data_IF_234041992155
#
_entry.id   IF_234041992155
#
_cell.length_a   1.000
_cell.length_b   1.000
_cell.length_c   1.000
_cell.angle_alpha   90.00
_cell.angle_beta   90.00
_cell.angle_gamma   90.00
#
_symmetry.space_group_name_H-M   'P 1'
#
loop_
_entity.id
_entity.type
_entity.pdbx_description
1 polymer ?
#
# COMPACT_ATOMS: atom_id res chain seq x y z
N UNK A 1 -0.78 45.79 -17.29
CA UNK A 1 0.11 44.69 -17.03
C UNK A 1 -1.18 42.86 -16.88
N UNK A 2 -1.28 42.29 -18.34
CA UNK A 2 -1.94 41.15 -17.82
C UNK A 2 -1.43 39.40 -17.27
N UNK A 3 -2.04 39.07 -16.18
CA UNK A 3 -1.91 38.01 -15.50
C UNK A 3 -1.92 37.14 -16.38
N UNK A 4 -0.53 36.09 -16.71
CA UNK A 4 -0.79 34.89 -18.22
C UNK A 4 -1.62 33.81 -16.58
N UNK A 5 -2.54 33.46 -16.97
CA UNK A 5 -3.17 32.00 -16.56
C UNK A 5 -2.49 30.98 -16.06
N UNK A 6 -2.12 30.60 -15.52
CA UNK A 6 -0.97 29.15 -15.67
C UNK A 6 -2.24 28.21 -15.62
N UNK A 7 -2.27 26.99 -16.88
CA UNK A 7 -3.12 25.93 -16.84
C UNK A 7 -2.81 25.03 -16.10
N UNK A 8 -4.04 24.47 -15.39
CA UNK A 8 -4.11 23.68 -14.08
C UNK A 8 -3.63 22.31 -14.98
N UNK A 9 -1.95 21.70 -15.21
CA UNK A 9 -2.13 20.66 -15.71
C UNK A 9 -2.67 19.56 -14.48
N UNK A 10 -3.51 18.59 -15.11
CA UNK A 10 -4.32 17.58 -14.29
C UNK A 10 -3.15 17.05 -14.33
N UNK A 11 -3.15 16.43 -12.78
CA UNK A 11 -2.65 15.37 -12.41
C UNK A 11 -3.02 13.77 -13.49
N UNK A 12 -2.19 13.45 -13.86
CA UNK A 12 -2.94 11.63 -14.99
C UNK A 12 -2.92 11.07 -13.50
N UNK A 13 -4.73 11.37 -13.31
CA UNK A 13 -5.04 9.98 -13.04
C UNK A 13 -4.75 8.52 -13.72
N UNK A 14 -4.61 7.54 -13.07
CA UNK A 14 -4.27 6.64 -13.65
C UNK A 14 -5.43 5.46 -14.24
N UNK A 15 -6.42 6.50 -15.33
CA UNK A 15 -7.63 6.58 -15.69
C UNK A 15 -7.37 5.05 -16.90
N UNK A 16 -7.56 3.76 -16.36
CA UNK A 16 -7.81 2.85 -17.08
C UNK A 16 -7.49 2.73 -18.54
N UNK A 17 -6.72 2.99 -19.09
CA UNK A 17 -7.21 2.56 -20.63
C UNK A 17 -7.83 1.24 -21.18
N UNK A 18 -8.65 1.44 -21.83
CA UNK A 18 -9.53 0.91 -22.48
C UNK A 18 -8.70 -0.09 -22.55
N UNK A 19 -9.29 -1.56 -22.25
CA UNK A 19 -8.79 -2.78 -22.88
C UNK A 19 -9.13 -3.09 -24.39
N UNK A 20 -7.95 -3.30 -25.15
CA UNK A 20 -8.26 -3.56 -26.81
C UNK A 20 -8.56 -4.90 -26.51
N UNK A 21 -9.50 -4.90 -27.16
CA UNK A 21 -10.00 -6.22 -27.80
C UNK A 21 -8.73 -6.99 -28.22
N UNK A 22 -8.02 -6.69 -29.04
CA UNK A 22 -6.96 -7.38 -29.49
C UNK A 22 -6.26 -7.77 -28.41
N UNK A 23 -5.75 -7.55 -26.76
CA UNK A 23 -5.07 -7.99 -25.80
C UNK A 23 -6.17 -9.42 -24.72
N UNK A 24 -7.21 -9.47 -26.05
CA UNK A 24 -8.21 -10.84 -25.13
C UNK A 24 -8.57 -9.97 -23.57
N UNK A 25 -8.45 -8.67 -23.50
CA UNK A 25 -8.76 -8.14 -22.22
C UNK A 25 -7.38 -7.80 -20.70
N UNK A 26 -6.53 -8.61 -21.46
CA UNK A 26 -5.45 -8.30 -20.62
C UNK A 26 -4.80 -6.55 -20.81
N UNK A 27 -4.62 -6.07 -19.70
CA UNK A 27 -3.93 -4.41 -19.70
C UNK A 27 -2.45 -4.78 -20.25
N UNK A 28 -1.95 -3.65 -20.78
CA UNK A 28 -0.27 -3.72 -20.90
C UNK A 28 0.49 -4.25 -19.58
N UNK A 29 0.50 -3.86 -18.35
CA UNK A 29 0.48 -4.28 -17.19
C UNK A 29 0.75 -5.70 -16.80
N UNK A 30 -0.35 -6.96 -17.23
CA UNK A 30 -0.92 -7.82 -17.15
C UNK A 30 -0.35 -8.80 -17.88
N UNK A 31 0.29 -8.12 -18.88
CA UNK A 31 1.34 -8.69 -20.13
C UNK A 31 2.58 -8.50 -19.69
N UNK A 32 3.29 -7.60 -18.83
CA UNK A 32 4.42 -7.73 -18.64
C UNK A 32 4.71 -8.63 -17.26
N UNK A 33 3.60 -8.55 -16.39
CA UNK A 33 3.99 -9.13 -14.95
C UNK A 33 3.70 -11.10 -16.02
N UNK A 34 2.63 -11.16 -16.70
CA UNK A 34 2.85 -12.63 -17.29
C UNK A 34 4.37 -13.21 -17.67
N UNK A 35 4.97 -12.42 -18.52
CA UNK A 35 5.79 -12.84 -19.31
C UNK A 35 7.10 -12.56 -18.27
N UNK A 36 7.27 -11.82 -17.30
CA UNK A 36 8.08 -11.50 -16.00
C UNK A 36 8.33 -12.88 -15.29
N UNK A 37 6.77 -13.42 -15.17
CA UNK A 37 6.81 -14.64 -14.24
C UNK A 37 7.04 -15.95 -14.90
N UNK A 38 6.66 -16.16 -16.49
CA UNK A 38 7.45 -16.99 -17.33
C UNK A 38 8.82 -17.38 -17.64
N UNK A 39 9.12 -16.21 -17.72
CA UNK A 39 10.95 -16.15 -17.85
C UNK A 39 11.42 -16.54 -16.27
N UNK A 40 10.86 -16.19 -15.11
CA UNK A 40 11.29 -16.77 -13.74
C UNK A 40 10.93 -17.81 -13.88
N UNK A 41 9.67 -18.46 -14.07
CA UNK A 41 9.55 -20.09 -13.45
C UNK A 41 10.55 -20.56 -14.45
N UNK A 42 11.23 -20.18 -15.92
CA UNK A 42 12.25 -21.21 -16.57
C UNK A 42 13.36 -20.99 -16.10
N UNK A 43 13.71 -19.95 -15.04
CA UNK A 43 14.82 -19.78 -14.57
C UNK A 43 16.01 -18.90 -15.21
N UNK A 44 15.21 -17.95 -16.35
CA UNK A 44 15.61 -17.25 -17.03
C UNK A 44 15.92 -15.72 -16.22
N UNK A 45 17.01 -15.53 -15.13
CA UNK A 45 16.45 -14.27 -14.17
C UNK A 45 16.92 -13.12 -14.95
N UNK A 46 17.96 -13.16 -15.92
CA UNK A 46 18.60 -12.09 -16.42
C UNK A 46 17.08 -11.47 -17.56
N UNK A 47 16.30 -11.81 -17.89
CA UNK A 47 15.51 -11.35 -18.81
C UNK A 47 14.14 -11.40 -18.20
N UNK A 48 13.88 -11.75 -17.01
CA UNK A 48 12.92 -11.51 -15.86
C UNK A 48 13.13 -10.24 -14.92
N UNK A 49 14.47 -10.01 -15.15
CA UNK A 49 14.72 -8.81 -13.87
C UNK A 49 14.53 -7.49 -14.65
N UNK A 50 15.30 -7.99 -16.11
CA UNK A 50 14.95 -6.77 -16.88
C UNK A 50 13.81 -6.49 -17.21
N UNK A 51 12.47 -7.26 -17.53
CA UNK A 51 11.06 -6.99 -17.56
C UNK A 51 10.27 -6.76 -16.12
N UNK A 52 11.14 -7.01 -14.95
CA UNK A 52 11.05 -6.57 -13.56
C UNK A 52 10.87 -4.94 -13.59
N UNK A 53 12.03 -4.43 -13.80
CA UNK A 53 12.48 -2.81 -13.94
C UNK A 53 11.84 -2.35 -14.80
N UNK A 54 11.15 -2.66 -15.98
CA UNK A 54 9.62 -1.91 -16.37
C UNK A 54 8.31 -1.97 -15.86
N UNK A 55 8.35 -2.72 -15.01
CA UNK A 55 6.92 -3.13 -14.13
C UNK A 55 6.81 -2.35 -12.97
N UNK A 56 8.27 -1.90 -12.21
CA UNK A 56 8.71 -1.30 -11.07
C UNK A 56 7.58 -0.12 -11.00
N UNK A 57 8.13 0.98 -11.67
CA UNK A 57 7.31 2.05 -11.36
C UNK A 57 5.68 2.33 -11.35
N UNK A 58 5.28 1.10 -11.65
CA UNK A 58 3.42 0.51 -11.66
C UNK A 58 3.42 -0.16 -10.16
N UNK A 59 4.40 -1.20 -9.71
CA UNK A 59 4.11 -1.91 -8.22
C UNK A 59 5.05 -0.45 -7.30
N UNK A 60 5.64 0.24 -7.59
CA UNK A 60 6.27 1.15 -6.51
C UNK A 60 6.11 2.37 -6.84
N UNK A 61 4.86 3.75 -6.49
CA UNK A 61 5.04 5.08 -6.94
C UNK A 61 6.08 5.38 -6.34
N UNK A 62 6.59 6.09 -7.71
CA UNK A 62 7.90 6.90 -7.43
C UNK A 62 7.42 7.68 -6.27
N UNK A 63 8.83 8.18 -5.31
CA UNK A 63 8.43 9.19 -4.09
C UNK A 63 7.90 10.75 -4.69
N UNK A 64 8.88 10.77 -5.77
CA UNK A 64 8.34 12.06 -6.07
C UNK A 64 7.05 12.11 -6.57
N UNK A 65 5.95 11.47 -7.11
CA UNK A 65 4.68 11.30 -7.57
C UNK A 65 4.01 11.31 -6.15
N UNK A 66 4.50 11.09 -5.05
CA UNK A 66 3.60 11.43 -3.70
C UNK A 66 3.38 12.58 -3.60
N UNK A 67 2.32 13.06 -4.01
CA UNK A 67 2.00 14.42 -3.34
C UNK A 67 2.00 14.82 -1.49
N UNK A 68 3.15 14.97 -1.02
CA UNK A 68 3.40 15.13 0.15
C UNK A 68 3.03 16.83 0.83
N UNK A 69 1.74 17.34 -0.18
CA UNK A 69 1.30 19.00 0.10
C UNK A 69 -0.11 18.88 0.12
N UNK A 70 -0.54 19.60 0.61
CA UNK A 70 -1.75 19.94 0.38
C UNK A 70 -2.63 20.46 -1.19
N UNK A 71 -3.72 20.69 -1.31
CA UNK A 71 -4.07 21.28 -2.52
C UNK A 71 -3.12 22.64 -2.91
N UNK A 72 -2.98 22.38 -4.35
CA UNK A 72 -2.16 23.23 -5.35
C UNK A 72 -0.85 22.98 -4.99
N UNK A 73 -0.14 22.54 -4.16
CA UNK A 73 1.10 22.11 -3.28
C UNK A 73 1.66 23.17 -1.78
N UNK A 74 0.29 23.43 -1.48
CA UNK A 74 -0.22 24.05 -0.28
C UNK A 74 0.62 23.33 0.97
N UNK A 75 0.48 24.08 2.11
CA UNK A 75 0.80 23.06 3.14
C UNK A 75 -0.41 22.10 3.30
N UNK A 76 -0.23 20.77 4.07
CA UNK A 76 -1.24 20.08 4.55
C UNK A 76 -2.10 20.71 5.74
N UNK A 77 -3.38 20.94 5.45
CA UNK A 77 -4.30 21.54 6.17
C UNK A 77 -4.43 20.59 7.37
N UNK A 78 -3.60 21.10 8.35
CA UNK A 78 -4.09 20.30 9.99
C UNK A 78 -5.16 21.25 10.64
N UNK A 79 -5.97 20.70 11.18
CA UNK A 79 -6.66 21.34 12.33
C UNK A 79 -6.00 20.73 13.91
N UNK A 80 -5.91 22.26 14.38
CA UNK A 80 -5.47 21.99 16.32
C UNK A 80 -6.95 21.62 16.94
N UNK A 81 -7.16 20.60 17.67
CA UNK A 81 -7.87 20.12 18.66
C UNK A 81 -7.66 20.27 20.20
N UNK A 82 -6.36 20.77 20.17
CA UNK A 82 -5.63 20.97 21.91
C UNK A 82 -6.84 21.62 22.43
N UNK A 83 -7.75 22.48 22.21
CA UNK A 83 -8.63 23.22 22.85
C UNK A 83 -10.12 22.83 22.84
N UNK A 84 -10.81 21.64 21.73
CA UNK A 84 -11.76 21.06 21.75
C UNK A 84 -12.56 20.89 23.02
N UNK A 85 -13.92 20.93 22.93
CA UNK A 85 -15.00 20.82 24.49
C UNK A 85 -15.19 19.55 24.13
N UNK A 86 -16.11 18.68 25.05
CA UNK A 86 -15.97 17.43 25.63
C UNK A 86 -17.17 16.86 24.31
N UNK A 87 -18.30 18.32 23.99
CA UNK A 87 -19.27 18.29 23.13
C UNK A 87 -18.97 18.48 21.42
N UNK A 88 -17.38 19.20 21.59
CA UNK A 88 -17.22 19.49 20.32
C UNK A 88 -16.63 17.84 19.67
N UNK A 89 -15.97 17.06 20.96
CA UNK A 89 -15.20 15.93 20.83
C UNK A 89 -16.16 14.64 20.15
N UNK A 90 -17.38 14.77 21.24
CA UNK A 90 -18.78 14.05 20.66
C UNK A 90 -19.39 13.98 19.69
N UNK A 91 -19.97 15.48 19.16
CA UNK A 91 -19.79 15.75 17.83
C UNK A 91 -19.37 15.17 16.20
N UNK A 92 -17.42 14.80 16.40
CA UNK A 92 -16.64 14.72 15.85
C UNK A 92 -16.61 13.11 15.91
N UNK A 93 -17.05 12.48 16.98
CA UNK A 93 -17.29 11.12 16.78
C UNK A 93 -18.63 10.29 16.27
N UNK A 94 -19.67 11.10 16.17
CA UNK A 94 -20.67 11.02 15.76
C UNK A 94 -20.87 10.60 14.39
N UNK A 95 -20.03 11.87 13.95
CA UNK A 95 -19.95 12.09 11.99
C UNK A 95 -19.08 11.03 11.76
N UNK A 96 -17.75 10.58 12.28
CA UNK A 96 -16.78 9.86 11.82
C UNK A 96 -17.23 8.47 12.38
N UNK A 97 -17.91 8.04 13.66
CA UNK A 97 -17.89 6.81 14.42
C UNK A 97 -17.88 6.22 13.02
N UNK A 98 -19.09 5.88 12.47
CA UNK A 98 -19.64 4.98 11.34
C UNK A 98 -18.67 4.69 10.10
N UNK A 99 -17.73 5.64 10.19
CA UNK A 99 -16.75 6.03 9.06
C UNK A 99 -15.88 4.53 9.11
N UNK A 100 -15.57 4.72 10.51
CA UNK A 100 -14.40 3.89 11.49
C UNK A 100 -14.95 2.73 11.65
N UNK A 101 -16.04 2.52 11.92
CA UNK A 101 -16.43 0.73 12.30
C UNK A 101 -16.47 0.06 11.23
N UNK A 102 -16.63 0.60 10.03
CA UNK A 102 -16.98 -0.20 8.88
C UNK A 102 -15.05 -0.64 7.84
N UNK A 103 -14.09 -0.02 8.52
CA UNK A 103 -12.90 -0.14 8.58
C UNK A 103 -12.30 -1.36 9.47
N UNK A 104 -13.27 -1.47 10.44
CA UNK A 104 -12.99 -2.70 11.01
C UNK A 104 -13.06 -4.02 10.94
N UNK A 105 -14.30 -4.31 10.27
CA UNK A 105 -14.79 -5.02 9.85
C UNK A 105 -13.59 -5.97 8.89
N UNK A 106 -13.11 -5.11 8.00
CA UNK A 106 -11.91 -5.45 7.06
C UNK A 106 -10.68 -6.29 7.61
N UNK A 107 -10.58 -6.08 8.96
CA UNK A 107 -8.94 -5.44 9.68
C UNK A 107 -9.08 -6.69 10.75
N UNK A 108 -10.08 -7.44 10.36
CA UNK A 108 -9.89 -8.55 11.68
C UNK A 108 -8.56 -9.50 11.58
N UNK A 109 -7.62 -8.49 12.42
CA UNK A 109 -6.34 -9.09 12.60
C UNK A 109 -6.53 -10.60 13.33
N UNK A 110 -6.30 -11.86 12.98
CA UNK A 110 -6.29 -13.31 13.91
C UNK A 110 -5.43 -12.53 15.01
N UNK A 111 -5.65 -12.51 15.74
CA UNK A 111 -5.35 -12.06 17.30
C UNK A 111 -3.78 -13.77 16.83
N UNK A 112 -2.56 -13.74 16.54
CA UNK A 112 -1.31 -14.47 16.77
C UNK A 112 -0.97 -14.56 18.07
N UNK A 113 -1.54 -15.29 18.82
CA UNK A 113 -1.25 -15.94 19.78
C UNK A 113 0.28 -15.80 20.44
N UNK A 114 0.64 -14.95 20.63
CA UNK A 114 1.84 -15.57 21.34
C UNK A 114 2.43 -16.45 22.57
N UNK A 115 2.85 -17.40 21.83
CA UNK A 115 2.90 -19.05 22.25
C UNK A 115 3.88 -19.06 23.11
N UNK A 116 4.16 -18.32 24.48
CA UNK A 116 5.21 -18.24 25.24
C UNK A 116 5.23 -19.49 25.83
N UNK A 117 5.48 -20.45 25.47
CA UNK A 117 6.22 -21.82 26.15
C UNK A 117 7.31 -21.29 26.96
N UNK A 118 6.86 -20.90 28.43
CA UNK A 118 7.83 -20.81 29.71
C UNK A 118 7.94 -22.45 30.11
N UNK A 119 8.92 -22.76 30.45
CA UNK A 119 9.28 -23.86 30.86
C UNK A 119 10.09 -25.20 30.15
N UNK A 120 11.58 -25.45 30.86
CA UNK A 120 11.84 -25.56 32.15
C UNK A 120 12.92 -26.04 32.28
N UNK A 121 14.12 -25.55 33.41
CA UNK A 121 14.79 -25.96 33.44
C UNK A 121 15.48 -27.64 34.10
N UNK A 122 16.42 -28.44 33.28
CA UNK A 122 16.85 -29.62 34.12
C UNK A 122 17.82 -30.27 33.80
N UNK A 123 18.80 -30.05 34.46
CA UNK A 123 20.20 -30.95 34.03
C UNK A 123 20.57 -32.20 34.71
N UNK A 124 20.89 -32.66 34.29
CA UNK A 124 21.75 -34.21 34.68
C UNK A 124 21.26 -35.36 33.57
N UNK A 125 22.64 -36.55 33.18
CA UNK A 125 23.36 -36.87 33.79
C UNK A 125 23.54 -38.61 32.59
N UNK A 126 24.66 -39.04 32.97
CA UNK A 126 25.82 -39.83 31.71
C UNK A 126 24.59 -41.25 32.48
N UNK A 127 25.39 -42.16 31.02
CA UNK A 127 24.62 -44.25 31.32
C UNK A 127 24.65 -44.63 29.86
N UNK A 128 25.66 -45.01 29.33
CA UNK A 128 26.37 -46.18 29.30
C UNK A 128 25.30 -47.26 29.11
N UNK A 129 26.23 -48.21 28.08
CA UNK A 129 25.24 -49.46 27.91
C UNK A 129 24.47 -49.70 26.68
N UNK A 130 23.74 -50.17 25.95
CA UNK A 130 24.69 -51.54 25.55
C UNK A 130 25.21 -51.64 24.08
#
# INVERSE_FOLDING_TARGET
MPRKRAAVAAAPTQDRVPLDPATQGLSPLDVMLRAMREHAARGDWDTAAALAKDVAPYMHPKLASLQHSGADGGPIQTLDLSHATEEQLAALEQLFGPIVQDFEQDLAFAEVGDGRGEGGTGASGSRETE
#
